data_IF_099220291281
#
_entry.id   IF_099220291281
#
_cell.length_a   1.000
_cell.length_b   1.000
_cell.length_c   1.000
_cell.angle_alpha   90.00
_cell.angle_beta   90.00
_cell.angle_gamma   90.00
#
_symmetry.space_group_name_H-M   'P 1'
#
loop_
_entity.id
_entity.type
_entity.pdbx_description
1 polymer ?
#
# COMPACT_ATOMS: atom_id res chain seq x y z
N UNK A 1 -54.20 27.14 -24.01
CA UNK A 1 -53.69 26.14 -24.76
C UNK A 1 -52.51 26.18 -24.23
N UNK A 2 -51.91 26.11 -22.79
CA UNK A 2 -50.82 26.24 -22.21
C UNK A 2 -49.72 24.91 -22.75
N UNK A 3 -48.71 25.20 -23.00
CA UNK A 3 -47.23 23.79 -22.80
C UNK A 3 -47.08 24.00 -21.97
N UNK A 4 -46.88 22.91 -21.53
CA UNK A 4 -46.38 22.74 -19.44
C UNK A 4 -44.83 22.97 -20.10
N UNK A 5 -44.19 23.47 -19.48
CA UNK A 5 -42.79 23.49 -19.29
C UNK A 5 -41.99 22.51 -18.82
N UNK A 6 -41.35 22.03 -19.47
CA UNK A 6 -40.12 20.85 -19.03
C UNK A 6 -39.16 21.38 -18.17
N UNK A 7 -39.25 20.91 -17.21
CA UNK A 7 -38.50 21.05 -16.02
C UNK A 7 -37.14 20.05 -16.52
N UNK A 8 -36.49 21.21 -16.95
CA UNK A 8 -34.77 21.00 -17.29
C UNK A 8 -33.65 20.94 -15.55
N UNK A 9 -34.26 20.89 -14.67
CA UNK A 9 -33.84 20.53 -13.50
C UNK A 9 -33.17 19.14 -13.01
N UNK A 10 -32.98 18.13 -14.27
CA UNK A 10 -32.69 16.74 -13.80
C UNK A 10 -31.07 16.64 -14.04
N UNK A 11 -30.46 17.50 -14.77
CA UNK A 11 -28.84 17.73 -15.00
C UNK A 11 -27.97 17.82 -14.38
N UNK A 12 -28.67 17.90 -12.77
CA UNK A 12 -27.34 18.94 -11.69
C UNK A 12 -26.85 17.83 -10.70
N UNK A 13 -27.33 16.79 -10.58
CA UNK A 13 -27.53 15.83 -9.81
C UNK A 13 -26.62 14.22 -9.96
N UNK A 14 -25.67 13.89 -9.44
CA UNK A 14 -25.11 12.48 -9.59
C UNK A 14 -26.31 11.82 -9.54
N UNK A 15 -26.81 10.87 -10.46
CA UNK A 15 -27.72 9.95 -10.59
C UNK A 15 -27.95 9.36 -9.42
N UNK A 16 -29.16 9.02 -8.72
CA UNK A 16 -28.86 7.59 -7.86
C UNK A 16 -28.41 6.31 -8.00
N UNK A 17 -28.23 5.95 -9.43
CA UNK A 17 -27.69 4.67 -9.79
C UNK A 17 -26.62 5.15 -9.96
N UNK A 18 -25.54 5.60 -10.26
CA UNK A 18 -24.43 6.11 -10.19
C UNK A 18 -23.65 6.31 -8.88
N UNK A 19 -24.62 6.71 -8.24
CA UNK A 19 -24.54 6.41 -6.86
C UNK A 19 -24.33 5.02 -5.79
N UNK A 20 -25.05 4.35 -6.37
CA UNK A 20 -25.58 2.76 -5.60
C UNK A 20 -23.81 2.24 -6.49
N UNK A 21 -23.40 2.43 -7.71
CA UNK A 21 -22.59 1.73 -8.69
C UNK A 21 -21.49 2.17 -7.74
N UNK A 22 -21.16 3.23 -7.40
CA UNK A 22 -20.04 4.26 -6.62
C UNK A 22 -19.68 2.62 -5.48
N UNK A 23 -20.73 3.12 -4.58
CA UNK A 23 -21.11 2.13 -3.46
C UNK A 23 -20.78 1.18 -3.14
N UNK A 24 -20.83 0.40 -4.63
CA UNK A 24 -20.55 -1.52 -4.55
C UNK A 24 -19.17 -1.30 -5.02
N UNK A 25 -18.10 -0.79 -5.31
CA UNK A 25 -16.65 -0.33 -5.55
C UNK A 25 -15.61 -0.99 -4.46
N UNK A 26 -15.31 -1.88 -4.53
CA UNK A 26 -14.25 -2.29 -3.60
C UNK A 26 -13.57 -0.70 -3.31
N UNK A 27 -12.68 -0.62 -2.37
CA UNK A 27 -11.88 0.63 -2.02
C UNK A 27 -12.58 2.06 -1.91
N UNK A 28 -11.34 3.45 -1.72
CA UNK A 28 -12.34 4.52 -1.10
C UNK A 28 -12.62 4.81 -2.76
N UNK A 29 -13.78 5.74 -2.94
CA UNK A 29 -14.06 6.41 -3.87
C UNK A 29 -14.38 7.50 -3.64
N UNK A 30 -13.99 8.60 -4.29
CA UNK A 30 -14.88 10.00 -4.08
C UNK A 30 -14.94 10.95 -5.69
N UNK A 31 -16.41 11.30 -5.10
CA UNK A 31 -16.48 12.41 -6.55
C UNK A 31 -16.75 13.61 -6.09
N UNK A 32 -15.66 14.60 -6.89
CA UNK A 32 -15.84 15.72 -6.78
C UNK A 32 -16.57 16.93 -8.20
N UNK A 33 -17.08 17.84 -8.27
CA UNK A 33 -17.74 19.05 -9.23
C UNK A 33 -16.81 20.04 -9.71
N UNK A 34 -16.99 20.60 -10.02
CA UNK A 34 -16.48 21.47 -11.28
C UNK A 34 -15.70 22.37 -10.47
N UNK A 35 -15.85 22.94 -9.00
CA UNK A 35 -14.63 23.99 -7.95
C UNK A 35 -14.17 23.16 -7.15
N UNK A 36 -14.18 21.70 -7.91
CA UNK A 36 -13.44 20.79 -6.70
C UNK A 36 -13.59 20.57 -5.35
N UNK A 37 -15.04 20.54 -5.35
CA UNK A 37 -15.82 20.28 -3.82
C UNK A 37 -16.30 19.11 -3.80
N UNK A 38 -16.17 18.12 -3.04
CA UNK A 38 -16.36 16.84 -2.66
C UNK A 38 -18.34 16.31 -2.76
N UNK A 39 -18.68 16.18 -3.98
CA UNK A 39 -20.27 15.70 -3.44
C UNK A 39 -20.23 14.63 -3.02
N UNK A 40 -19.37 13.35 -3.07
CA UNK A 40 -19.80 12.16 -2.57
C UNK A 40 -18.56 11.79 -2.19
N UNK A 41 -18.28 11.13 -0.88
CA UNK A 41 -17.22 10.17 -0.54
C UNK A 41 -17.53 9.34 0.35
N UNK A 42 -16.83 8.14 0.33
CA UNK A 42 -17.08 6.55 1.09
C UNK A 42 -16.18 6.94 2.76
N UNK A 43 -16.31 6.23 3.35
CA UNK A 43 -15.61 6.44 5.03
C UNK A 43 -14.24 6.39 4.49
N UNK A 44 -13.82 5.49 4.17
CA UNK A 44 -12.53 4.73 3.53
C UNK A 44 -11.73 6.25 3.16
N UNK A 45 -12.28 6.93 2.02
CA UNK A 45 -11.61 8.19 1.74
C UNK A 45 -10.63 8.80 2.93
N UNK A 46 -11.27 9.35 4.09
CA UNK A 46 -11.21 9.89 5.25
C UNK A 46 -10.24 9.17 5.82
N UNK A 47 -10.02 8.13 5.96
CA UNK A 47 -9.31 7.16 6.64
C UNK A 47 -7.74 7.17 6.11
N UNK A 48 -7.87 6.35 4.49
CA UNK A 48 -6.61 7.02 4.11
C UNK A 48 -6.18 8.14 3.60
N UNK A 49 -6.82 9.47 4.53
CA UNK A 49 -6.05 10.53 4.40
C UNK A 49 -6.29 11.18 2.95
N UNK A 50 -6.79 10.92 2.09
CA UNK A 50 -7.06 11.60 0.93
C UNK A 50 -7.81 12.70 1.10
N UNK A 51 -9.13 12.28 2.06
CA UNK A 51 -10.65 13.18 1.92
C UNK A 51 -9.98 14.10 3.74
N UNK A 52 -10.17 15.27 3.69
CA UNK A 52 -10.16 16.35 4.97
C UNK A 52 -11.59 17.17 4.98
N UNK A 53 -12.02 17.04 5.75
CA UNK A 53 -13.14 18.63 5.92
C UNK A 53 -13.89 18.97 5.03
N UNK A 54 -14.32 17.83 3.85
CA UNK A 54 -14.89 17.74 2.71
C UNK A 54 -14.17 18.30 1.74
N UNK A 55 -13.16 18.59 1.55
CA UNK A 55 -12.58 18.73 0.37
C UNK A 55 -10.71 17.61 0.43
N UNK A 56 -10.10 17.33 -1.20
CA UNK A 56 -9.19 17.06 -1.38
C UNK A 56 -7.72 17.68 -0.67
N UNK A 57 -7.51 16.56 0.27
CA UNK A 57 -6.40 16.63 1.11
C UNK A 57 -5.19 17.01 0.48
N UNK A 58 -4.71 15.97 -0.88
CA UNK A 58 -3.72 15.56 -1.24
C UNK A 58 -3.21 16.72 -2.65
N UNK A 59 -2.72 17.58 -2.98
CA UNK A 59 -2.46 18.49 -4.07
C UNK A 59 -2.13 17.74 -5.18
N UNK A 60 -1.52 16.53 -5.07
CA UNK A 60 -1.32 15.83 -6.48
C UNK A 60 -2.77 15.10 -6.49
N UNK A 61 -3.14 15.03 -5.89
CA UNK A 61 -5.04 14.53 -6.20
C UNK A 61 -5.66 15.19 -7.18
N UNK A 62 -5.21 16.82 -6.45
CA UNK A 62 -6.23 17.66 -7.04
C UNK A 62 -5.32 18.22 -8.30
N UNK A 63 -4.15 17.89 -8.64
CA UNK A 63 -3.66 18.33 -10.03
C UNK A 63 -4.34 17.06 -11.45
N UNK A 64 -4.04 15.84 -10.76
CA UNK A 64 -4.64 15.05 -11.23
C UNK A 64 -6.01 14.88 -11.87
N UNK A 65 -6.85 15.75 -10.87
CA UNK A 65 -8.38 16.00 -10.78
C UNK A 65 -8.24 17.51 -12.45
N UNK A 66 -7.82 18.41 -11.99
CA UNK A 66 -7.76 19.49 -12.93
C UNK A 66 -7.19 18.75 -14.45
N UNK A 67 -6.40 17.68 -14.30
CA UNK A 67 -5.21 16.94 -15.56
C UNK A 67 -6.46 16.32 -16.44
N UNK A 68 -7.52 15.47 -15.54
CA UNK A 68 -8.51 14.51 -15.65
C UNK A 68 -9.55 15.71 -16.58
N UNK A 69 -9.91 16.67 -16.21
CA UNK A 69 -10.79 17.51 -16.89
C UNK A 69 -10.36 18.75 -17.65
N UNK A 70 -8.83 18.43 -18.35
CA UNK A 70 -8.92 19.43 -19.27
C UNK A 70 -8.27 18.30 -20.54
N UNK A 71 -8.18 16.96 -20.44
CA UNK A 71 -7.74 16.03 -21.03
C UNK A 71 -8.67 15.07 -21.69
N UNK A 72 -9.61 14.55 -20.65
CA UNK A 72 -10.64 13.99 -20.69
C UNK A 72 -10.32 12.27 -20.21
N UNK A 73 -9.27 12.44 -19.67
CA UNK A 73 -8.61 11.02 -20.05
C UNK A 73 -8.61 10.75 -18.84
N UNK A 74 -8.19 9.04 -18.68
CA UNK A 74 -7.85 8.40 -17.00
C UNK A 74 -6.06 8.66 -16.54
N UNK A 75 -5.91 8.97 -15.45
CA UNK A 75 -4.90 8.84 -14.86
C UNK A 75 -4.86 8.12 -14.10
N UNK A 76 -3.76 7.24 -13.87
CA UNK A 76 -3.04 6.44 -12.39
C UNK A 76 -1.67 7.10 -11.81
N UNK A 77 -1.52 6.83 -10.65
CA UNK A 77 -0.54 7.29 -9.98
C UNK A 77 -0.29 6.51 -8.71
N UNK A 78 1.07 6.15 -8.24
CA UNK A 78 0.96 5.94 -6.52
C UNK A 78 1.12 6.87 -5.45
N UNK A 79 0.29 6.87 -4.60
CA UNK A 79 0.40 7.93 -3.32
C UNK A 79 0.74 7.37 -2.39
N UNK A 80 1.78 8.17 -1.52
CA UNK A 80 1.88 7.94 0.11
C UNK A 80 0.93 8.49 0.92
N UNK A 81 0.48 8.19 1.75
CA UNK A 81 -0.67 8.88 2.99
C UNK A 81 -0.61 8.52 4.17
N UNK A 82 -0.72 9.39 5.42
CA UNK A 82 -1.09 8.92 6.54
C UNK A 82 -2.02 8.99 7.23
N UNK A 83 -2.74 8.29 8.07
CA UNK A 83 -3.70 7.96 8.68
C UNK A 83 -4.57 8.76 9.28
N UNK A 84 -5.01 9.81 9.55
CA UNK A 84 -5.37 10.80 10.30
C UNK A 84 -5.46 10.65 11.64
N UNK A 85 -4.73 11.14 13.32
CA UNK A 85 -4.78 10.58 14.04
C UNK A 85 -6.33 9.92 14.80
N UNK A 86 -7.38 11.01 14.37
CA UNK A 86 -8.68 10.62 14.82
C UNK A 86 -9.24 8.84 14.45
N UNK A 87 -8.64 8.68 13.46
CA UNK A 87 -8.68 7.59 13.04
C UNK A 87 -7.70 6.06 13.36
N UNK A 88 -6.63 6.71 14.25
CA UNK A 88 -5.58 5.60 14.70
C UNK A 88 -6.18 5.28 15.36
N UNK A 89 -6.99 6.05 16.60
CA UNK A 89 -7.42 5.34 18.08
C UNK A 89 -8.39 4.12 18.27
N UNK A 90 -9.50 4.16 16.78
CA UNK A 90 -10.09 3.09 16.42
C UNK A 90 -9.52 1.87 16.04
N UNK A 91 -8.41 1.68 15.50
CA UNK A 91 -7.78 0.44 15.67
C UNK A 91 -7.26 -0.24 16.96
N UNK A 92 -6.90 0.53 17.70
CA UNK A 92 -6.46 0.22 19.23
C UNK A 92 -7.16 -0.41 19.77
N UNK A 93 -8.45 -0.75 19.90
CA UNK A 93 -9.70 -0.78 20.64
C UNK A 93 -9.55 -2.25 20.79
N UNK A 94 -9.01 -3.03 20.37
CA UNK A 94 -8.72 -4.54 20.46
C UNK A 94 -7.62 -5.43 21.32
N UNK A 95 -6.38 -4.47 21.60
CA UNK A 95 -5.34 -4.82 22.29
C UNK A 95 -4.89 -4.30 23.54
N UNK A 96 -5.31 -4.80 24.67
CA UNK A 96 -4.64 -3.70 25.92
C UNK A 96 -3.42 -3.76 26.26
N UNK A 97 -2.43 -3.50 25.16
CA UNK A 97 -0.74 -3.07 25.42
C UNK A 97 -0.70 -1.53 24.84
N UNK A 98 -0.55 -0.42 25.69
CA UNK A 98 -0.30 0.96 25.28
C UNK A 98 0.96 0.97 24.04
N UNK A 99 0.83 0.35 22.77
CA UNK A 99 1.91 0.33 22.36
C UNK A 99 1.59 2.15 21.49
N UNK A 100 2.68 2.58 21.54
CA UNK A 100 3.33 3.96 20.95
C UNK A 100 2.68 3.62 19.33
N UNK A 101 1.20 4.29 19.32
CA UNK A 101 0.65 4.21 17.62
C UNK A 101 1.98 4.58 16.95
N UNK A 102 2.85 3.69 16.14
CA UNK A 102 3.49 3.64 15.24
C UNK A 102 2.61 4.05 14.10
N UNK A 103 2.86 5.08 13.83
CA UNK A 103 2.50 6.17 12.26
C UNK A 103 2.75 5.27 11.28
N UNK A 104 1.84 3.97 10.61
CA UNK A 104 2.34 3.69 9.54
C UNK A 104 1.63 4.25 7.91
N UNK A 105 2.54 4.24 7.69
CA UNK A 105 1.93 5.01 5.55
C UNK A 105 1.13 3.93 5.48
N UNK A 106 -0.02 4.48 4.41
CA UNK A 106 -0.60 3.92 3.29
C UNK A 106 0.12 4.11 2.59
N UNK A 107 0.24 3.03 1.31
CA UNK A 107 0.80 3.01 -0.14
C UNK A 107 -0.75 2.80 -0.79
N UNK A 108 -1.07 3.50 -1.47
CA UNK A 108 -1.91 3.83 -2.27
C UNK A 108 -1.75 3.59 -3.96
N UNK A 109 -3.01 3.28 -4.74
CA UNK A 109 -2.79 3.45 -6.01
C UNK A 109 -4.10 4.28 -6.48
N UNK A 110 -3.99 5.56 -6.64
CA UNK A 110 -4.97 6.21 -7.12
C UNK A 110 -5.28 6.29 -8.46
N UNK A 111 -6.96 6.44 -8.88
CA UNK A 111 -6.87 6.28 -10.53
C UNK A 111 -7.88 7.55 -10.14
N UNK A 112 -7.61 8.75 -11.27
CA UNK A 112 -8.76 10.14 -11.70
C UNK A 112 -9.18 9.31 -13.05
N UNK A 113 -10.37 9.84 -13.12
CA UNK A 113 -10.85 9.76 -14.54
C UNK A 113 -12.51 10.77 -14.81
N UNK A 114 -12.91 11.56 -15.29
CA UNK A 114 -13.40 12.65 -15.84
C UNK A 114 -14.79 11.69 -16.29
N UNK A 115 -16.08 11.22 -15.74
CA UNK A 115 -17.16 11.22 -15.52
C UNK A 115 -17.92 11.71 -16.61
N UNK A 116 -18.27 13.50 -16.41
CA UNK A 116 -19.07 14.09 -17.04
C UNK A 116 -17.73 15.74 -17.50
N UNK A 117 -18.82 16.28 -18.05
CA UNK A 117 -18.32 18.15 -17.76
C UNK A 117 -17.94 18.07 -16.29
N UNK A 118 -18.80 18.09 -15.73
CA UNK A 118 -19.35 18.26 -14.33
C UNK A 118 -18.20 17.46 -13.15
N UNK A 119 -18.17 16.29 -13.07
CA UNK A 119 -17.65 15.59 -12.29
C UNK A 119 -16.98 15.01 -12.25
N UNK A 120 -15.62 14.75 -12.11
CA UNK A 120 -14.40 13.94 -11.63
C UNK A 120 -14.58 12.93 -10.69
N UNK A 121 -14.44 11.45 -10.90
CA UNK A 121 -14.08 10.27 -9.97
C UNK A 121 -12.60 9.98 -9.53
N UNK A 122 -12.47 9.78 -8.22
CA UNK A 122 -11.42 9.56 -7.69
C UNK A 122 -11.47 8.14 -7.41
N UNK A 123 -10.50 7.27 -7.68
CA UNK A 123 -10.95 5.37 -6.73
C UNK A 123 -9.26 5.69 -6.59
N UNK A 124 -9.83 4.96 -5.26
CA UNK A 124 -8.05 4.74 -4.66
C UNK A 124 -8.45 3.44 -3.81
N UNK A 125 -7.20 2.25 -3.58
CA UNK A 125 -7.21 1.07 -3.48
C UNK A 125 -6.10 1.07 -3.34
N UNK A 126 -5.95 0.78 -1.33
CA UNK A 126 -5.02 0.84 -0.51
C UNK A 126 -4.78 -0.89 -0.98
N UNK A 127 -2.83 -0.48 -1.44
CA UNK A 127 -2.15 -2.03 -1.32
C UNK A 127 -1.33 -1.55 -0.52
N UNK A 128 -1.27 -1.02 0.99
CA UNK A 128 -0.32 -1.32 1.90
C UNK A 128 -0.14 -2.33 2.36
N UNK A 129 -0.76 -3.30 2.76
CA UNK A 129 -1.03 -4.44 2.97
C UNK A 129 -0.27 -5.60 1.67
N UNK A 130 -0.17 -5.58 0.56
CA UNK A 130 0.84 -6.18 -0.22
C UNK A 130 2.06 -6.16 -0.39
N UNK A 131 2.10 -4.38 0.13
CA UNK A 131 3.30 -3.63 -0.50
C UNK A 131 4.29 -3.96 1.47
N UNK A 132 3.49 -4.38 2.60
CA UNK A 132 4.23 -4.98 3.47
C UNK A 132 4.64 -6.43 3.53
N UNK A 133 3.50 -6.90 3.16
CA UNK A 133 4.07 -8.71 2.47
C UNK A 133 5.25 -8.49 2.11
N UNK A 134 4.92 -7.95 0.97
CA UNK A 134 6.70 -7.72 -0.05
C UNK A 134 8.01 -7.75 0.65
N UNK A 135 7.80 -6.72 1.27
CA UNK A 135 8.92 -6.11 2.36
C UNK A 135 9.22 -7.34 3.36
N UNK A 136 8.45 -7.74 4.03
CA UNK A 136 8.48 -9.10 4.98
C UNK A 136 8.89 -10.33 4.28
N UNK A 137 8.43 -10.91 2.86
CA UNK A 137 9.24 -12.03 2.33
C UNK A 137 10.41 -11.47 2.05
N UNK A 138 11.25 -10.68 1.01
CA UNK A 138 11.96 -10.15 0.99
C UNK A 138 13.14 -9.58 1.80
N UNK A 139 13.18 -8.86 3.17
CA UNK A 139 13.80 -9.49 4.62
C UNK A 139 14.16 -10.49 4.42
N UNK A 140 13.04 -11.67 4.89
CA UNK A 140 13.09 -12.35 5.43
C UNK A 140 14.46 -13.16 4.14
N UNK A 141 13.78 -13.47 3.01
CA UNK A 141 14.89 -14.31 1.52
C UNK A 141 16.25 -13.48 2.08
N UNK A 142 16.43 -12.91 2.51
CA UNK A 142 17.48 -11.93 2.54
C UNK A 142 18.57 -12.39 3.49
N UNK A 143 17.79 -12.21 5.24
CA UNK A 143 18.24 -12.99 6.32
C UNK A 143 18.63 -14.49 5.89
N UNK A 144 17.73 -15.20 5.71
CA UNK A 144 17.97 -16.42 4.98
C UNK A 144 19.13 -16.99 4.21
N UNK A 145 19.19 -16.07 3.58
CA UNK A 145 20.49 -16.08 2.28
C UNK A 145 21.79 -15.98 3.16
N UNK A 146 21.99 -14.96 3.56
CA UNK A 146 23.32 -14.21 4.53
C UNK A 146 23.80 -15.41 5.20
N UNK A 147 22.11 -16.05 6.41
CA UNK A 147 22.52 -16.97 7.35
C UNK A 147 23.08 -18.29 6.85
N UNK A 148 22.82 -18.30 5.48
CA UNK A 148 23.12 -19.81 4.80
C UNK A 148 24.88 -19.69 4.35
N UNK A 149 24.91 -18.33 4.30
CA UNK A 149 26.39 -18.36 3.12
C UNK A 149 27.36 -18.65 4.19
N UNK A 150 27.38 -18.00 5.18
CA UNK A 150 28.81 -18.69 6.23
C UNK A 150 29.10 -20.67 6.55
N UNK A 151 27.72 -21.25 6.88
CA UNK A 151 27.86 -22.84 6.77
C UNK A 151 28.25 -23.36 5.63
N UNK A 152 27.77 -22.57 4.27
CA UNK A 152 27.62 -22.90 2.73
C UNK A 152 29.73 -23.15 2.75
N UNK A 153 30.62 -21.56 2.97
CA UNK A 153 31.44 -21.63 3.27
C UNK A 153 32.62 -22.30 3.40
N UNK A 154 31.99 -22.61 5.23
CA UNK A 154 32.69 -23.81 5.92
C UNK A 154 32.59 -25.03 5.16
N UNK A 155 31.70 -24.78 4.94
CA UNK A 155 31.38 -26.45 4.22
C UNK A 155 32.87 -26.73 2.90
N UNK A 156 32.76 -25.57 2.13
CA UNK A 156 33.33 -25.70 1.00
C UNK A 156 35.00 -25.75 1.23
N UNK A 157 35.55 -24.92 2.42
CA UNK A 157 36.25 -24.81 2.94
C UNK A 157 36.99 -26.29 3.30
N UNK A 158 36.44 -27.02 3.65
CA UNK A 158 36.09 -28.53 4.85
C UNK A 158 36.43 -29.49 3.85
N UNK A 159 35.51 -29.55 2.45
CA UNK A 159 35.55 -30.29 1.58
C UNK A 159 36.90 -30.04 0.56
N UNK A 160 37.13 -28.68 0.61
CA UNK A 160 38.18 -28.78 -0.53
C UNK A 160 39.45 -29.33 0.46
N UNK A 161 39.75 -28.82 1.71
CA UNK A 161 40.67 -29.52 2.67
C UNK A 161 40.97 -31.32 2.82
N UNK A 162 39.73 -31.40 2.44
CA UNK A 162 39.32 -32.99 2.76
C UNK A 162 40.13 -33.78 1.24
N UNK A 163 39.70 -33.13 0.13
CA UNK A 163 40.06 -33.42 -1.37
C UNK A 163 41.75 -32.99 -1.82
N UNK A 164 42.54 -32.40 -1.38
CA UNK A 164 43.55 -31.98 -1.48
C UNK A 164 44.71 -33.05 -0.97
N UNK A 165 44.22 -33.70 -0.12
CA UNK A 165 44.81 -34.56 -0.16
C UNK A 165 46.09 -34.54 1.35
N UNK A 166 46.50 -33.39 1.56
CA UNK A 166 47.11 -32.63 2.58
C UNK A 166 46.66 -32.44 4.06
N UNK A 167 46.15 -33.48 4.29
CA UNK A 167 45.31 -34.04 5.83
C UNK A 167 46.10 -33.09 6.79
N UNK A 168 46.51 -31.77 7.26
CA UNK A 168 46.82 -31.53 8.33
C UNK A 168 45.30 -31.70 9.40
N UNK A 169 45.49 -32.65 10.14
CA UNK A 169 44.57 -33.15 11.62
C UNK A 169 44.17 -31.90 12.21
N UNK A 170 45.18 -30.80 12.52
CA UNK A 170 44.41 -29.59 13.30
C UNK A 170 43.66 -28.66 12.49
N UNK A 171 44.16 -28.27 10.97
CA UNK A 171 43.43 -27.81 10.29
C UNK A 171 41.52 -28.04 9.75
N UNK A 172 41.59 -29.95 9.79
CA UNK A 172 40.48 -30.50 9.68
C UNK A 172 39.65 -30.37 10.76
N UNK A 173 40.14 -30.46 11.76
CA UNK A 173 39.28 -30.15 13.17
C UNK A 173 38.89 -28.54 13.92
N UNK A 174 39.56 -28.02 13.19
CA UNK A 174 38.72 -26.49 13.18
C UNK A 174 37.87 -26.46 12.24
N UNK A 175 38.67 -26.76 10.98
CA UNK A 175 37.06 -26.25 10.20
C UNK A 175 35.45 -26.85 10.49
N UNK A 176 35.53 -28.24 10.69
CA UNK A 176 34.71 -29.03 11.32
C UNK A 176 34.15 -28.40 12.65
N UNK A 177 34.74 -27.81 13.68
CA UNK A 177 33.82 -27.19 14.74
C UNK A 177 33.43 -25.77 13.90
N UNK A 178 34.14 -25.09 12.62
CA UNK A 178 33.69 -24.00 12.60
C UNK A 178 31.88 -24.17 11.69
N UNK A 179 32.26 -25.90 10.63
CA UNK A 179 30.98 -25.76 10.24
C UNK A 179 29.44 -26.44 11.53
N UNK A 180 30.24 -27.00 12.51
CA UNK A 180 29.27 -26.95 13.58
C UNK A 180 29.06 -26.28 14.50
N UNK A 181 29.79 -25.26 14.59
CA UNK A 181 29.40 -23.50 15.23
C UNK A 181 28.38 -22.87 14.22
N UNK A 182 28.15 -22.88 12.58
CA UNK A 182 27.50 -22.16 11.97
C UNK A 182 26.55 -23.33 11.70
N UNK A 183 26.21 -24.40 11.63
CA UNK A 183 24.77 -25.25 11.71
C UNK A 183 24.10 -24.94 13.45
N UNK A 184 24.66 -24.80 14.19
CA UNK A 184 24.18 -24.97 15.67
C UNK A 184 23.44 -23.37 15.64
N UNK A 185 24.04 -22.10 14.93
CA UNK A 185 23.65 -21.03 14.92
C UNK A 185 22.11 -20.78 14.07
N UNK A 186 21.78 -22.39 12.84
CA UNK A 186 20.66 -22.39 12.10
C UNK A 186 19.72 -22.94 12.90
N UNK A 187 20.15 -23.75 14.07
CA UNK A 187 19.26 -24.33 14.48
C UNK A 187 18.23 -24.14 15.57
N UNK A 188 18.44 -22.40 15.90
CA UNK A 188 18.06 -21.70 16.57
C UNK A 188 16.88 -20.90 16.23
N UNK A 189 16.37 -21.08 14.75
CA UNK A 189 15.09 -20.55 13.98
C UNK A 189 14.38 -21.68 13.76
#
# INVERSE_FOLDING_TARGET
MESPLADDDDNDDLSDDTATLLSMLPGASVVVDEHDEVVRCNPAAYRLGVVSDDAIAQQHVLDAIHEARKSGGKRQFDLTTDTPERYVADQNKGDHVATQSVHRPNWLKVTVGRINEQFVIVLITDVSDVIRFAQVRDSFITNVSEQLLGPTEALAKLADSLESGNLDEQQVAADARQVRSSCSKLNLF
#
